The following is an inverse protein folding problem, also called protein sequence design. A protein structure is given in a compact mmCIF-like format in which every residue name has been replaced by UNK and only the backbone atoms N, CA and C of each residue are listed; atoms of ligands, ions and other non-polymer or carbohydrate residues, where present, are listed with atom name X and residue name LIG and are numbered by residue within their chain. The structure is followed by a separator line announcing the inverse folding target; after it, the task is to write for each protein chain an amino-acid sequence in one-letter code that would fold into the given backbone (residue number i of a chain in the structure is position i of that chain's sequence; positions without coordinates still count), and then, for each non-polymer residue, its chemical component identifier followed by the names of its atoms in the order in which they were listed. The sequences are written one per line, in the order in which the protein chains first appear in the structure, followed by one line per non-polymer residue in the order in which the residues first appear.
data_IF_140303653448
#
_entry.id   IF_140303653448
#
_cell.length_a   1.000
_cell.length_b   1.000
_cell.length_c   1.000
_cell.angle_alpha   90.00
_cell.angle_beta   90.00
_cell.angle_gamma   90.00
#
_symmetry.space_group_name_H-M   'P 1'
#
loop_
_entity.id
_entity.type
_entity.pdbx_description
1 polymer ?
#
# COMPACT_ATOMS: atom_id res chain seq x y z
N UNK A 1 -24.70 11.59 16.18
CA UNK A 1 -24.51 12.63 14.96
C UNK A 1 -23.63 13.72 15.80
N UNK A 2 -21.98 13.01 14.93
CA UNK A 2 -21.05 13.94 15.14
C UNK A 2 -19.78 13.16 14.60
N UNK A 3 -19.31 13.90 13.93
CA UNK A 3 -17.93 13.33 12.91
C UNK A 3 -16.99 13.23 14.51
N UNK A 4 -16.53 11.58 14.70
CA UNK A 4 -15.40 11.79 15.59
C UNK A 4 -14.23 12.26 15.54
N UNK A 5 -14.42 13.86 15.17
CA UNK A 5 -12.93 14.15 15.23
C UNK A 5 -11.63 14.37 15.48
N UNK A 6 -12.19 13.65 17.03
CA UNK A 6 -10.45 13.11 17.99
C UNK A 6 -9.87 12.11 16.79
N UNK A 7 -10.74 11.07 15.85
CA UNK A 7 -9.77 10.00 15.04
C UNK A 7 -9.52 10.75 14.45
N UNK A 8 -10.30 11.64 13.55
CA UNK A 8 -9.33 12.47 12.47
C UNK A 8 -8.15 13.14 12.86
N UNK A 9 -8.61 13.91 13.78
CA UNK A 9 -7.31 14.51 14.38
C UNK A 9 -5.93 13.62 14.39
N UNK A 10 -6.07 12.15 15.17
CA UNK A 10 -5.15 11.35 15.16
C UNK A 10 -4.89 10.95 14.09
N UNK A 11 -5.56 11.04 13.02
CA UNK A 11 -5.21 10.42 11.96
C UNK A 11 -3.98 11.00 11.44
N UNK A 12 -4.63 12.89 11.47
CA UNK A 12 -3.63 13.47 10.88
C UNK A 12 -2.17 13.65 11.36
N UNK A 13 -2.19 13.65 12.89
CA UNK A 13 -1.16 12.82 13.69
C UNK A 13 -0.17 12.49 13.63
N UNK A 14 -0.68 11.75 13.12
CA UNK A 14 0.30 10.00 13.16
C UNK A 14 0.99 10.38 11.59
N UNK A 15 0.00 10.99 10.51
CA UNK A 15 0.72 11.12 9.20
C UNK A 15 2.05 12.26 9.77
N UNK A 16 2.01 13.26 9.77
CA UNK A 16 2.57 14.05 9.69
C UNK A 16 3.88 13.65 10.89
N UNK A 17 3.96 12.87 11.84
CA UNK A 17 4.52 12.23 12.95
C UNK A 17 5.92 11.05 11.82
N UNK A 18 4.79 10.24 11.29
CA UNK A 18 5.65 9.43 10.09
C UNK A 18 6.17 9.93 9.09
N UNK A 19 5.79 10.77 9.02
CA UNK A 19 6.56 11.47 7.63
C UNK A 19 7.89 12.53 8.55
N UNK A 20 7.86 12.94 9.57
CA UNK A 20 9.01 13.45 10.19
C UNK A 20 10.05 12.03 10.67
N UNK A 21 9.47 10.83 11.10
CA UNK A 21 10.23 10.04 11.00
C UNK A 21 11.56 9.60 9.99
N UNK A 22 10.30 8.80 8.91
CA UNK A 22 10.53 8.52 7.88
C UNK A 22 11.92 9.68 7.07
N UNK A 23 11.89 11.29 6.97
CA UNK A 23 12.51 11.77 6.78
C UNK A 23 14.05 11.59 7.89
N UNK A 24 13.58 11.75 9.40
CA UNK A 24 15.01 11.88 10.01
C UNK A 24 15.59 10.42 9.80
N UNK A 25 15.06 9.13 9.59
CA UNK A 25 15.56 7.67 9.09
C UNK A 25 16.87 8.43 8.02
N UNK A 26 15.84 8.43 7.10
CA UNK A 26 17.01 8.82 5.34
C UNK A 26 17.87 9.94 5.68
N UNK A 27 17.68 11.17 6.41
CA UNK A 27 18.75 11.72 7.17
C UNK A 27 19.90 11.38 7.78
N UNK A 28 19.85 10.44 8.65
CA UNK A 28 20.78 9.75 9.47
C UNK A 28 21.08 8.97 8.95
N UNK A 29 21.01 8.03 8.22
CA UNK A 29 21.49 6.57 7.47
C UNK A 29 21.90 6.77 6.41
N UNK A 30 22.51 8.35 6.05
CA UNK A 30 23.16 8.58 4.78
C UNK A 30 24.56 7.82 4.78
N UNK A 31 25.21 7.48 3.26
CA UNK A 31 26.28 7.16 3.60
C UNK A 31 27.08 8.60 3.20
N UNK A 32 28.31 9.38 3.84
CA UNK A 32 29.04 10.57 4.28
C UNK A 32 29.34 11.12 2.31
N UNK A 33 29.55 10.12 1.81
CA UNK A 33 30.19 9.88 0.18
C UNK A 33 28.55 10.41 -0.23
N UNK A 34 27.32 10.17 -0.26
CA UNK A 34 26.29 10.31 -0.78
C UNK A 34 25.14 11.74 -0.58
N UNK A 35 26.14 12.59 0.46
CA UNK A 35 25.52 13.76 1.02
C UNK A 35 24.79 14.51 -0.51
N UNK A 36 25.09 14.78 -1.74
CA UNK A 36 24.85 16.00 -2.14
C UNK A 36 24.91 15.31 -3.62
N UNK A 37 24.40 14.36 -4.22
CA UNK A 37 24.19 13.54 -5.20
C UNK A 37 22.60 12.98 -5.25
N UNK A 38 22.41 11.97 -4.62
CA UNK A 38 21.08 11.21 -4.23
C UNK A 38 19.65 11.25 -3.62
N UNK A 39 19.46 13.17 -4.21
CA UNK A 39 18.55 13.90 -3.54
C UNK A 39 17.33 12.98 -3.97
N UNK A 40 17.15 12.77 -5.11
CA UNK A 40 15.51 12.28 -6.10
C UNK A 40 15.77 11.01 -5.46
N UNK A 41 16.03 10.07 -4.93
CA UNK A 41 16.07 8.82 -4.57
C UNK A 41 15.20 9.02 -2.73
N UNK A 42 16.08 10.01 -2.42
CA UNK A 42 15.68 10.79 -1.25
C UNK A 42 13.91 11.11 -0.63
N UNK A 43 14.19 11.92 -1.95
CA UNK A 43 12.27 11.87 -2.11
C UNK A 43 11.43 11.17 -2.43
N UNK A 44 11.71 10.35 -3.30
CA UNK A 44 11.00 8.87 -3.79
C UNK A 44 10.46 8.10 -2.55
N UNK A 45 11.74 8.11 -1.39
CA UNK A 45 11.56 6.82 -0.61
C UNK A 45 10.24 7.07 0.90
N UNK A 46 10.83 8.99 0.65
CA UNK A 46 9.89 9.64 1.94
C UNK A 46 8.80 9.54 1.47
N UNK A 47 8.28 9.67 0.32
CA UNK A 47 6.87 9.84 -0.71
C UNK A 47 5.91 8.62 -0.51
N UNK A 48 7.23 7.60 -0.81
CA UNK A 48 6.77 6.28 -0.05
C UNK A 48 6.56 5.68 1.15
N UNK A 49 6.97 6.26 1.97
CA UNK A 49 6.80 6.00 3.39
C UNK A 49 5.07 6.87 3.36
N UNK A 50 5.30 8.11 3.07
CA UNK A 50 4.02 8.56 3.30
C UNK A 50 2.24 8.52 2.67
N UNK A 51 2.42 7.48 1.58
CA UNK A 51 1.77 7.23 0.72
C UNK A 51 1.00 5.73 1.76
N UNK A 52 2.44 5.15 1.89
CA UNK A 52 2.12 3.92 2.79
C UNK A 52 1.64 3.85 3.85
N UNK A 53 1.86 5.34 4.90
CA UNK A 53 1.30 5.41 6.12
C UNK A 53 -0.27 5.72 5.94
N UNK A 54 -0.51 6.50 4.63
CA UNK A 54 -2.02 7.06 4.11
C UNK A 54 -2.66 5.42 4.18
N UNK A 55 -2.56 4.93 3.37
CA UNK A 55 -3.02 3.29 3.47
C UNK A 55 -3.42 2.74 4.46
N UNK A 56 -2.66 2.61 5.44
CA UNK A 56 -3.22 2.24 6.79
C UNK A 56 -3.95 2.96 7.37
N UNK A 57 -3.84 4.22 7.48
CA UNK A 57 -5.13 5.13 8.56
C UNK A 57 -6.22 5.26 7.16
N UNK A 58 -6.75 5.21 6.26
CA UNK A 58 -7.60 4.84 5.56
C UNK A 58 -8.71 4.04 6.44
N UNK A 59 -7.93 2.96 7.16
CA UNK A 59 -8.45 1.89 7.83
C UNK A 59 -9.87 2.39 8.58
N UNK A 60 -8.99 3.55 9.85
CA UNK A 60 -9.77 4.33 11.04
C UNK A 60 -10.77 4.88 10.21
N UNK A 61 -10.13 6.13 9.20
CA UNK A 61 -11.29 6.57 8.41
C UNK A 61 -12.37 6.06 7.94
N UNK A 62 -12.09 4.85 7.10
CA UNK A 62 -13.29 3.95 6.87
C UNK A 62 -14.21 3.83 7.81
N UNK A 63 -13.74 3.18 9.05
CA UNK A 63 -14.64 3.42 10.46
C UNK A 63 -15.47 4.74 10.70
N UNK A 64 -14.75 5.60 10.75
CA UNK A 64 -15.79 6.94 10.80
C UNK A 64 -16.72 7.40 9.68
N UNK A 65 -16.55 7.28 8.59
CA UNK A 65 -17.38 7.10 7.29
C UNK A 65 -18.48 6.93 6.96
N UNK A 66 -18.84 5.46 7.77
CA UNK A 66 -19.60 4.40 8.17
C UNK A 66 -20.45 5.19 9.27
N UNK A 67 -20.01 5.53 10.44
CA UNK A 67 -20.11 5.84 11.52
C UNK A 67 -21.14 6.90 11.74
N UNK A 68 -20.69 8.37 10.63
CA UNK A 68 -21.13 9.19 10.38
C UNK A 68 -22.01 10.11 9.54
N UNK A 69 -22.63 8.89 8.45
CA UNK A 69 -23.50 8.97 7.38
C UNK A 69 -22.68 9.94 6.61
N UNK A 70 -21.52 10.07 6.44
CA UNK A 70 -20.56 11.34 5.59
C UNK A 70 -20.83 9.68 3.93
N UNK A 71 -20.91 10.48 2.81
CA UNK A 71 -21.36 9.74 1.27
C UNK A 71 -19.87 9.91 0.35
N UNK A 72 -18.53 10.25 1.43
CA UNK A 72 -17.55 9.85 0.93
C UNK A 72 -16.92 8.17 0.41
N UNK A 73 -16.53 8.22 -1.06
CA UNK A 73 -16.70 7.00 -1.62
C UNK A 73 -15.38 6.29 -1.02
N UNK A 74 -15.08 5.75 -0.15
CA UNK A 74 -14.18 5.38 0.61
C UNK A 74 -13.02 4.49 -0.26
N UNK A 75 -14.21 3.60 -0.96
CA UNK A 75 -14.22 2.60 -1.65
C UNK A 75 -12.79 2.72 -3.18
N UNK A 76 -13.14 4.07 -3.80
CA UNK A 76 -12.67 4.58 -4.57
C UNK A 76 -11.08 4.66 -4.38
N UNK A 77 -11.26 6.06 -3.45
CA UNK A 77 -9.70 6.27 -3.05
C UNK A 77 -9.13 4.73 -2.67
N UNK A 78 -9.68 4.15 -1.95
CA UNK A 78 -8.40 2.98 -1.66
C UNK A 78 -7.84 2.31 -2.48
N UNK A 79 -8.54 2.06 -3.71
CA UNK A 79 -8.15 1.48 -5.13
C UNK A 79 -7.08 2.43 -5.41
N UNK A 80 -7.32 3.66 -5.60
CA UNK A 80 -6.51 4.89 -6.15
C UNK A 80 -5.24 4.63 -5.16
N UNK A 81 -5.08 4.82 -4.01
CA UNK A 81 -3.99 4.66 -3.08
C UNK A 81 -3.16 3.15 -3.32
N UNK A 82 -3.89 2.23 -2.96
CA UNK A 82 -3.16 1.11 -3.56
C UNK A 82 -2.74 0.78 -4.45
N UNK A 83 -3.46 1.16 -6.09
CA UNK A 83 -2.65 1.35 -7.67
C UNK A 83 -1.22 1.73 -7.28
N UNK A 84 -1.35 3.20 -6.63
CA UNK A 84 -0.25 4.35 -5.86
C UNK A 84 1.04 3.61 -5.67
N UNK A 85 0.77 2.64 -4.58
CA UNK A 85 1.48 1.86 -3.48
C UNK A 85 2.10 1.33 -4.51
N UNK A 86 1.84 0.38 -5.42
CA UNK A 86 2.02 -0.87 -6.49
C UNK A 86 2.88 0.07 -7.21
N UNK A 87 2.51 0.45 -8.16
CA UNK A 87 3.02 1.81 -9.05
C UNK A 87 4.65 2.05 -8.28
N UNK A 88 4.62 2.83 -7.32
CA UNK A 88 5.67 2.86 -6.44
C UNK A 88 6.74 2.09 -5.67
N UNK A 89 6.45 0.96 -5.44
CA UNK A 89 7.03 -0.40 -5.00
C UNK A 89 7.61 -0.56 -6.25
N UNK A 90 6.89 -1.34 -7.53
CA UNK A 90 7.21 -1.97 -8.63
C UNK A 90 8.04 -1.39 -9.31
N UNK A 91 7.13 0.00 -9.38
CA UNK A 91 8.15 0.27 -10.80
C UNK A 91 9.52 1.72 -10.40
N UNK A 92 8.58 2.90 -9.60
CA UNK A 92 8.90 3.79 -8.83
C UNK A 92 10.64 3.66 -8.49
N UNK A 93 10.28 2.60 -7.10
CA UNK A 93 11.67 1.96 -6.78
C UNK A 93 12.84 2.03 -7.59
N UNK A 94 12.54 0.11 -8.24
CA UNK A 94 13.58 -0.13 -9.02
C UNK A 94 14.10 0.76 -10.10
N UNK A 95 13.35 1.21 -10.37
CA UNK A 95 13.70 2.69 -11.48
C UNK A 95 14.40 3.70 -10.96
N UNK A 96 14.53 4.17 -9.85
CA UNK A 96 15.58 4.97 -8.73
C UNK A 96 16.63 4.16 -8.54
N UNK A 97 16.95 3.13 -8.22
CA UNK A 97 17.87 2.01 -7.76
C UNK A 97 18.70 1.90 -9.21
N UNK A 98 18.39 2.12 -10.34
CA UNK A 98 19.12 1.58 -10.99
C UNK A 98 19.40 3.10 -12.15
N UNK A 99 18.61 4.29 -12.07
CA UNK A 99 18.93 5.24 -12.25
C UNK A 99 20.16 6.01 -11.28
N UNK A 100 19.91 5.39 -10.24
CA UNK A 100 21.50 5.99 -9.00
C UNK A 100 22.49 5.11 -9.47
N UNK A 101 22.59 3.82 -10.01
CA UNK A 101 23.98 3.05 -10.20
C UNK A 101 24.26 3.86 -11.81
N UNK A 102 23.23 3.92 -12.60
CA UNK A 102 23.56 4.71 -13.58
C UNK A 102 24.76 6.15 -13.71
N UNK A 103 24.20 6.93 -12.47
CA UNK A 103 24.81 7.96 -12.40
C UNK A 103 26.65 8.25 -11.90
N UNK A 104 26.47 7.41 -10.80
CA UNK A 104 28.17 6.92 -10.44
C UNK A 104 28.92 6.20 -11.37
N UNK A 105 28.44 5.57 -12.70
CA UNK A 105 29.17 5.24 -14.24
C UNK A 105 29.21 6.46 -15.02
N UNK A 106 30.56 6.91 -15.24
CA UNK A 106 31.11 7.94 -15.79
C UNK A 106 31.05 7.80 -17.69
N UNK A 107 31.11 6.23 -17.66
CA UNK A 107 30.96 5.88 -18.77
C UNK A 107 29.56 6.16 -19.87
N UNK A 108 28.61 6.63 -19.23
CA UNK A 108 27.30 6.58 -19.77
C UNK A 108 26.85 7.84 -20.12
N UNK A 109 26.37 8.10 -21.90
CA UNK A 109 26.28 8.74 -21.91
C UNK A 109 24.54 9.39 -22.03
N UNK A 110 23.93 8.25 -21.54
CA UNK A 110 22.27 8.19 -21.65
C UNK A 110 21.59 7.62 -20.36
N UNK A 111 21.98 8.22 -18.67
CA UNK A 111 21.94 7.46 -17.95
C UNK A 111 20.30 6.87 -17.40
N UNK A 112 19.32 7.86 -18.18
CA UNK A 112 17.94 7.83 -18.20
C UNK A 112 17.20 6.47 -18.90
N UNK A 113 18.09 6.12 -20.38
CA UNK A 113 17.57 5.28 -21.14
C UNK A 113 18.02 3.99 -21.03
N UNK A 114 19.24 3.89 -20.35
CA UNK A 114 19.79 3.04 -19.45
C UNK A 114 18.71 2.07 -18.25
N UNK A 115 18.40 2.87 -17.68
CA UNK A 115 17.38 2.97 -16.35
C UNK A 115 15.82 2.38 -17.16
N UNK A 116 15.69 2.52 -17.89
CA UNK A 116 14.45 2.32 -18.96
C UNK A 116 13.73 1.03 -19.34
N UNK A 117 15.46 0.90 -20.09
CA UNK A 117 15.56 -0.61 -20.71
C UNK A 117 15.86 -1.25 -19.66
N UNK A 118 16.64 -1.42 -18.33
CA UNK A 118 17.06 -2.15 -17.50
C UNK A 118 15.44 -2.61 -16.57
N UNK A 119 14.08 -1.29 -16.36
CA UNK A 119 13.25 -2.14 -16.10
C UNK A 119 12.50 -3.15 -16.50
N UNK A 120 12.65 -3.32 -17.60
CA UNK A 120 12.06 -4.05 -18.63
C UNK A 120 11.93 -5.85 -18.24
N UNK A 121 13.20 -6.21 -18.05
CA UNK A 121 13.62 -7.20 -17.42
C UNK A 121 12.73 -7.89 -16.06
N UNK A 122 13.22 -6.79 -15.30
CA UNK A 122 12.33 -7.06 -13.90
C UNK A 122 11.61 -7.13 -13.64
N UNK A 123 10.26 -5.91 -14.57
CA UNK A 123 9.00 -6.01 -14.30
C UNK A 123 8.47 -7.27 -14.90
N UNK A 124 9.07 -7.86 -16.34
CA UNK A 124 8.89 -9.07 -16.62
C UNK A 124 9.07 -10.23 -15.81
N UNK A 125 10.03 -10.38 -15.38
CA UNK A 125 10.69 -11.27 -13.63
C UNK A 125 9.34 -11.17 -12.58
N UNK A 126 8.99 -9.76 -12.31
CA UNK A 126 7.53 -9.94 -11.60
C UNK A 126 6.75 -10.33 -11.84
N UNK A 127 5.93 -10.04 -13.04
CA UNK A 127 5.10 -10.51 -13.87
C UNK A 127 4.79 -12.01 -13.84
N UNK A 128 5.85 -12.92 -14.17
CA UNK A 128 5.92 -13.96 -14.31
C UNK A 128 5.76 -15.00 -12.56
N UNK A 129 6.45 -14.04 -11.82
CA UNK A 129 6.45 -14.51 -10.36
C UNK A 129 4.94 -14.13 -10.12
N UNK A 130 3.77 -13.28 -10.07
CA UNK A 130 3.05 -13.27 -10.11
C UNK A 130 1.60 -14.05 -10.89
N UNK A 131 2.11 -14.52 -11.56
CA UNK A 131 0.97 -15.70 -12.64
C UNK A 131 1.42 -16.58 -12.19
N UNK A 132 2.92 -17.41 -11.92
CA UNK A 132 3.34 -18.88 -10.92
C UNK A 132 2.26 -18.63 -9.68
N UNK A 133 2.68 -17.47 -8.95
CA UNK A 133 1.33 -17.55 -7.93
C UNK A 133 -0.02 -17.76 -7.77
N UNK A 134 -0.23 -16.88 -8.67
CA UNK A 134 -1.82 -17.10 -9.33
C UNK A 134 -1.90 -18.67 -9.53
N UNK A 135 -1.15 -19.72 -10.48
CA UNK A 135 -1.98 -20.42 -10.47
C UNK A 135 -1.52 -21.45 -9.52
N UNK A 136 -0.62 -21.36 -8.82
CA UNK A 136 -0.44 -22.27 -7.28
C UNK A 136 -1.08 -22.21 -6.57
N UNK A 137 -1.54 -20.62 -6.10
CA UNK A 137 -2.28 -20.33 -4.76
C UNK A 137 -3.52 -19.80 -4.79
N UNK A 138 -4.04 -19.31 -5.77
CA UNK A 138 -5.36 -18.71 -6.11
C UNK A 138 -6.50 -19.34 -6.18
N UNK A 139 -6.66 -20.53 -5.35
CA UNK A 139 -7.56 -20.89 -5.47
C UNK A 139 -7.38 -21.34 -3.74
N UNK A 140 -8.47 -20.15 -3.45
CA UNK A 140 -8.60 -20.46 -1.78
C UNK A 140 -10.46 -20.93 -2.16
N UNK A 141 -10.66 -22.27 -1.51
CA UNK A 141 -12.08 -22.50 -1.26
C UNK A 141 -12.56 -22.04 0.35
N UNK A 142 -13.63 -21.35 -0.17
CA UNK A 142 -13.59 -21.15 1.51
C UNK A 142 -15.70 -21.46 1.58
N UNK A 143 -14.93 -22.48 2.57
CA UNK A 143 -16.84 -22.93 2.92
C UNK A 143 -17.64 -21.80 3.50
N UNK A 144 -18.62 -22.06 2.67
CA UNK A 144 -19.98 -21.39 3.19
C UNK A 144 -20.80 -22.02 3.95
N UNK A 145 -21.19 -21.57 5.04
CA UNK A 145 -22.06 -22.70 6.18
C UNK A 145 -23.45 -21.42 6.04
N UNK A 146 -24.28 -21.52 5.33
CA UNK A 146 -25.32 -20.96 5.28
C UNK A 146 -26.49 -21.13 6.20
N UNK A 147 -26.03 -19.98 7.41
CA UNK A 147 -26.88 -19.97 8.22
C UNK A 147 -27.92 -19.73 8.48
N UNK A 148 -29.21 -20.05 8.23
CA UNK A 148 -31.20 -20.34 7.81
C UNK A 148 -31.42 -18.94 9.12
N UNK A 149 -31.01 -18.26 9.04
CA UNK A 149 -31.35 -17.47 10.37
C UNK A 149 -33.34 -16.96 9.69
N UNK A 150 -33.88 -17.34 10.71
CA UNK A 150 -35.31 -16.30 10.22
C UNK A 150 -35.24 -15.12 10.53
N UNK A 151 -35.84 -13.92 9.76
CA UNK A 151 -35.85 -12.56 10.25
C UNK A 151 -36.81 -11.89 11.11
N UNK A 152 -36.00 -11.77 12.30
CA UNK A 152 -36.82 -11.09 12.89
C UNK A 152 -37.22 -9.64 12.67
N UNK A 153 -38.55 -8.78 12.05
CA UNK A 153 -38.71 -7.56 11.77
C UNK A 153 -38.47 -6.58 12.49
N UNK A 154 -36.95 -6.28 12.40
CA UNK A 154 -36.37 -5.33 13.09
C UNK A 154 -34.54 -5.05 13.55
N UNK A 155 -33.97 -4.85 12.35
CA UNK A 155 -33.22 -3.90 12.16
C UNK A 155 -32.45 -4.22 10.83
N UNK A 156 -32.44 -2.86 10.24
CA UNK A 156 -31.56 -3.13 8.56
C UNK A 156 -30.20 -3.09 8.65
N UNK A 157 -29.78 -4.31 8.80
CA UNK A 157 -28.00 -4.75 8.35
C UNK A 157 -27.95 -4.60 7.48
N UNK A 158 -26.81 -3.75 6.73
CA UNK A 158 -26.03 -3.75 5.42
C UNK A 158 -25.65 -4.45 4.76
N UNK A 159 -26.20 -5.08 3.61
CA UNK A 159 -25.28 -5.95 3.27
C UNK A 159 -23.30 -5.67 2.88
N UNK A 160 -23.56 -4.54 2.90
CA UNK A 160 -21.87 -4.28 2.61
C UNK A 160 -21.34 -4.85 3.92
N UNK A 161 -21.37 -4.62 4.66
CA UNK A 161 -20.45 -5.45 6.17
C UNK A 161 -20.18 -6.18 5.92
N UNK A 162 -20.65 -7.29 5.02
CA UNK A 162 -19.88 -8.87 5.08
C UNK A 162 -18.72 -9.28 3.74
N UNK A 163 -18.71 -7.50 3.52
CA UNK A 163 -17.66 -7.76 2.16
C UNK A 163 -15.79 -7.99 2.66
N UNK A 164 -15.70 -6.87 3.52
CA UNK A 164 -14.72 -6.70 4.01
C UNK A 164 -14.29 -7.36 5.85
N UNK A 165 -15.31 -7.55 5.88
CA UNK A 165 -15.08 -8.65 7.37
C UNK A 165 -14.16 -10.53 6.24
N UNK A 166 -14.68 -10.25 4.88
CA UNK A 166 -14.29 -11.52 4.42
C UNK A 166 -12.69 -11.56 3.95
N UNK A 167 -12.25 -9.99 3.81
CA UNK A 167 -10.91 -10.19 2.90
C UNK A 167 -9.85 -10.23 4.37
N UNK A 168 -10.76 -9.66 5.70
CA UNK A 168 -9.45 -9.79 6.64
C UNK A 168 -9.46 -11.31 7.66
N UNK A 169 -10.47 -12.30 7.58
CA UNK A 169 -10.56 -13.41 7.63
C UNK A 169 -9.52 -13.96 6.58
N UNK A 170 -9.93 -14.00 5.34
CA UNK A 170 -9.17 -15.22 4.59
C UNK A 170 -7.64 -14.79 4.25
N UNK A 171 -7.25 -13.50 4.87
CA UNK A 171 -6.13 -12.83 4.85
C UNK A 171 -5.05 -13.73 6.32
N UNK A 172 -5.92 -13.76 7.26
CA UNK A 172 -5.82 -13.81 8.91
C UNK A 172 -5.64 -15.72 8.48
N UNK A 173 -6.43 -16.29 7.80
CA UNK A 173 -6.33 -17.42 7.37
C UNK A 173 -5.14 -18.26 6.66
N UNK A 174 -4.52 -17.53 5.72
CA UNK A 174 -3.55 -17.57 4.98
C UNK A 174 -1.88 -17.29 5.70
N UNK A 175 -2.32 -16.42 6.54
CA UNK A 175 -0.85 -16.47 7.63
C UNK A 175 -0.70 -17.40 8.42
N UNK A 176 -2.07 -18.17 8.70
CA UNK A 176 -2.33 -19.02 10.02
C UNK A 176 -1.88 -20.41 9.38
N UNK A 177 -1.85 -20.63 7.95
CA UNK A 177 -1.51 -21.77 7.56
C UNK A 177 0.07 -21.66 6.56
N UNK A 178 0.75 -20.42 6.73
CA UNK A 178 1.81 -19.97 6.69
C UNK A 178 2.89 -20.40 8.10
N UNK A 179 2.14 -20.56 8.78
CA UNK A 179 2.99 -21.04 10.35
C UNK A 179 2.99 -22.57 10.74
N UNK A 180 2.31 -23.05 9.42
CA UNK A 180 2.89 -24.61 10.62
C UNK A 180 3.18 -25.23 9.06
#
# INVERSE_FOLDING_TARGET
MGVDVFLLIICIVFTALSLLVGLYFVFTFQHPEDKKTGWFSKIIITLALGVSTMNVLMLPLDAINRSSGSTLHIDIMCWVFTIISIVLAFVVIPFTIMLFEGQEDDQCKHPLLRAFLLIIPFLAFLLILFLILWFAVGRCEVPITIHKGALDSGSGACAECCMYHFYYKCFMNFLNDMTK
#
